data_IF_256138667711
#
_entry.id   IF_256138667711
#
_cell.length_a   1.000
_cell.length_b   1.000
_cell.length_c   1.000
_cell.angle_alpha   90.00
_cell.angle_beta   90.00
_cell.angle_gamma   90.00
#
_symmetry.space_group_name_H-M   'P 1'
#
loop_
_entity.id
_entity.type
_entity.pdbx_description
1 polymer ?
#
# COMPACT_ATOMS: atom_id res chain seq x y z
N UNK A 1 -4.10 11.67 2.20
CA UNK A 1 -2.84 11.10 2.34
C UNK A 1 -3.73 9.66 2.25
N UNK A 2 -3.41 8.67 1.15
CA UNK A 2 -4.19 7.20 0.81
C UNK A 2 -4.65 6.92 1.48
N UNK A 3 -4.37 6.36 2.47
CA UNK A 3 -5.81 6.04 3.68
C UNK A 3 -6.55 7.01 4.04
N UNK A 4 -6.39 7.98 4.15
CA UNK A 4 -7.60 9.25 4.16
C UNK A 4 -8.36 9.56 3.10
N UNK A 5 -7.62 8.37 1.71
CA UNK A 5 -8.09 9.11 0.50
C UNK A 5 -9.56 7.81 0.45
N UNK A 6 -8.96 6.49 0.83
CA UNK A 6 -9.93 5.44 0.66
C UNK A 6 -11.11 5.71 1.66
N UNK A 7 -11.31 6.00 2.89
CA UNK A 7 -12.44 6.57 3.10
C UNK A 7 -13.53 7.29 2.84
N UNK A 8 -13.26 8.19 1.83
CA UNK A 8 -13.95 9.29 1.03
C UNK A 8 -14.10 8.87 -0.47
N UNK A 9 -13.85 7.66 -1.14
CA UNK A 9 -13.40 8.10 -2.69
C UNK A 9 -14.32 6.30 -3.71
N UNK A 10 -15.27 6.88 -4.03
CA UNK A 10 -15.67 5.58 -4.60
C UNK A 10 -15.01 5.20 -5.83
N UNK A 11 -14.10 5.81 -6.14
CA UNK A 11 -13.11 5.32 -7.43
C UNK A 11 -12.44 4.30 -7.04
N UNK A 12 -11.74 4.60 -5.68
CA UNK A 12 -10.45 4.04 -5.31
C UNK A 12 -11.72 2.57 -4.89
N UNK A 13 -12.78 2.41 -4.64
CA UNK A 13 -13.62 1.26 -4.31
C UNK A 13 -14.12 0.61 -5.13
N UNK A 14 -13.83 1.41 -6.84
CA UNK A 14 -14.48 0.97 -7.76
C UNK A 14 -12.94 -0.14 -8.56
N UNK A 15 -12.18 0.67 -8.44
CA UNK A 15 -10.60 0.32 -8.78
C UNK A 15 -10.60 -1.18 -8.04
N UNK A 16 -10.71 -1.50 -6.50
CA UNK A 16 -10.18 -2.29 -6.13
C UNK A 16 -11.20 -3.31 -6.31
N UNK A 17 -12.60 -3.25 -6.25
CA UNK A 17 -13.40 -4.09 -7.00
C UNK A 17 -12.86 -4.98 -8.31
N UNK A 18 -12.91 -3.80 -9.37
CA UNK A 18 -12.59 -4.28 -10.76
C UNK A 18 -11.33 -5.20 -10.50
N UNK A 19 -10.36 -4.86 -9.66
CA UNK A 19 -9.27 -5.39 -9.51
C UNK A 19 -9.33 -6.80 -9.08
N UNK A 20 -10.13 -7.01 -7.80
CA UNK A 20 -10.76 -8.60 -6.95
C UNK A 20 -11.50 -9.35 -7.98
N UNK A 21 -12.43 -8.57 -8.87
CA UNK A 21 -12.35 -9.58 -10.27
C UNK A 21 -11.76 -10.19 -11.38
N UNK A 22 -10.63 -9.32 -11.50
CA UNK A 22 -10.00 -9.62 -12.81
C UNK A 22 -8.97 -10.62 -11.83
N UNK A 23 -8.72 -10.35 -10.17
CA UNK A 23 -7.94 -11.70 -9.87
C UNK A 23 -8.46 -13.34 -9.64
N UNK A 24 -9.92 -12.59 -9.16
CA UNK A 24 -10.74 -13.86 -8.98
C UNK A 24 -11.24 -15.04 -10.68
N UNK A 25 -11.68 -14.26 -11.34
CA UNK A 25 -11.38 -14.47 -12.67
C UNK A 25 -10.72 -14.74 -13.64
N UNK A 26 -9.03 -14.64 -13.10
CA UNK A 26 -7.78 -15.12 -14.04
C UNK A 26 -7.89 -14.23 -15.32
N UNK A 27 -8.87 -12.85 -14.97
CA UNK A 27 -8.74 -12.26 -16.31
C UNK A 27 -7.55 -12.08 -16.83
N UNK A 28 -7.18 -11.75 -18.25
CA UNK A 28 -6.17 -10.87 -18.58
C UNK A 28 -6.04 -9.58 -18.03
N UNK A 29 -7.08 -9.00 -17.48
CA UNK A 29 -7.31 -7.25 -16.91
C UNK A 29 -6.29 -7.54 -16.10
N UNK A 30 -6.10 -8.24 -15.38
CA UNK A 30 -5.02 -8.45 -14.21
C UNK A 30 -3.47 -7.72 -14.87
N UNK A 31 -3.20 -7.87 -15.94
CA UNK A 31 -2.13 -7.45 -16.50
C UNK A 31 -1.86 -5.80 -16.41
N UNK A 32 -2.71 -5.06 -17.03
CA UNK A 32 -2.79 -3.58 -16.71
C UNK A 32 -2.69 -3.33 -15.37
N UNK A 33 -3.31 -3.95 -14.30
CA UNK A 33 -3.12 -3.69 -12.97
C UNK A 33 -1.63 -3.99 -12.35
N UNK A 34 -1.11 -4.71 -12.59
CA UNK A 34 0.01 -5.17 -12.33
C UNK A 34 0.86 -4.13 -12.40
N UNK A 35 0.66 -3.75 -13.79
CA UNK A 35 2.03 -2.58 -14.16
C UNK A 35 1.61 -1.12 -13.07
N UNK A 36 0.27 -1.19 -12.87
CA UNK A 36 -0.31 0.17 -11.89
C UNK A 36 0.53 -0.15 -11.01
N UNK A 37 0.19 -1.23 -10.34
CA UNK A 37 0.95 -1.84 -8.80
C UNK A 37 2.85 -1.41 -8.74
N UNK A 38 3.56 -1.81 -9.96
CA UNK A 38 4.68 -1.69 -10.32
C UNK A 38 5.12 -0.25 -10.19
N UNK A 39 4.40 0.75 -10.65
CA UNK A 39 4.42 2.48 -10.58
C UNK A 39 4.42 2.80 -8.95
N UNK A 40 3.68 1.90 -8.44
CA UNK A 40 3.54 2.46 -7.02
C UNK A 40 4.68 1.93 -6.44
N UNK A 41 5.32 0.48 -6.97
CA UNK A 41 6.30 -0.11 -6.29
C UNK A 41 7.62 0.64 -5.87
N UNK A 42 8.18 0.98 -7.43
CA UNK A 42 9.13 2.03 -7.54
C UNK A 42 8.93 2.99 -6.53
N UNK A 43 7.74 3.65 -6.31
CA UNK A 43 7.39 5.29 -6.16
C UNK A 43 7.96 4.82 -4.07
N UNK A 44 7.27 4.08 -3.95
CA UNK A 44 7.76 3.29 -2.67
C UNK A 44 9.08 3.29 -2.17
N UNK A 45 9.48 2.33 -3.14
CA UNK A 45 11.24 1.95 -3.14
C UNK A 45 11.66 3.50 -2.89
N UNK A 46 11.76 4.20 -4.16
CA UNK A 46 12.19 5.80 -3.94
C UNK A 46 12.05 6.50 -2.71
N UNK A 47 10.76 6.36 -1.87
CA UNK A 47 11.09 6.87 -0.26
C UNK A 47 11.60 6.49 0.84
N UNK A 48 11.74 5.16 0.40
CA UNK A 48 12.70 4.01 0.71
C UNK A 48 14.58 4.65 1.14
N UNK A 49 14.56 4.68 -0.18
CA UNK A 49 16.20 5.33 -0.38
C UNK A 49 16.41 7.06 -0.10
N UNK A 50 15.19 7.56 -0.12
CA UNK A 50 15.75 8.99 -0.08
C UNK A 50 14.91 8.54 1.54
N UNK A 51 14.79 8.36 2.62
CA UNK A 51 14.53 8.13 3.54
C UNK A 51 16.64 7.39 4.24
N UNK A 52 16.87 6.76 3.46
CA UNK A 52 18.09 6.40 3.79
C UNK A 52 19.25 7.38 3.27
N UNK A 53 19.14 8.08 2.46
CA UNK A 53 19.94 9.08 2.14
C UNK A 53 20.03 10.35 3.19
N UNK A 54 18.41 10.91 3.68
CA UNK A 54 18.15 11.73 4.77
C UNK A 54 18.71 10.77 6.68
N UNK A 55 18.86 10.14 6.77
CA UNK A 55 18.98 9.55 8.01
C UNK A 55 17.98 9.05 8.84
N UNK A 56 17.02 8.92 7.91
CA UNK A 56 15.52 8.62 8.79
C UNK A 56 15.25 7.35 8.50
N UNK A 57 15.09 6.21 7.36
CA UNK A 57 15.51 4.97 7.61
C UNK A 57 17.02 4.61 7.86
N UNK A 58 16.86 3.33 8.63
CA UNK A 58 18.24 2.93 8.82
C UNK A 58 18.84 2.15 7.47
N UNK A 59 19.97 2.17 7.09
CA UNK A 59 21.29 1.94 6.32
C UNK A 59 20.75 0.45 6.26
N UNK A 60 21.06 0.01 5.15
CA UNK A 60 21.25 -1.68 5.08
C UNK A 60 19.99 -2.16 5.19
N UNK A 61 18.57 -1.39 4.88
CA UNK A 61 17.74 -2.51 5.11
C UNK A 61 17.34 -2.43 3.11
N UNK A 62 16.89 -3.43 3.09
CA UNK A 62 16.12 -4.07 1.48
C UNK A 62 15.41 -2.88 0.95
N UNK A 63 15.20 -2.02 0.13
CA UNK A 63 14.95 -1.20 -0.05
C UNK A 63 13.46 -1.15 -0.81
N UNK A 64 13.60 -2.11 -1.99
CA UNK A 64 12.43 -2.81 -2.84
C UNK A 64 11.62 -4.11 -1.59
N UNK A 65 12.56 -4.52 -0.90
CA UNK A 65 11.47 -5.74 -0.36
C UNK A 65 10.42 -5.08 1.10
N UNK A 66 11.21 -3.66 1.26
CA UNK A 66 10.07 -3.03 1.89
C UNK A 66 9.28 -2.28 1.53
N UNK A 67 9.67 -1.24 0.40
CA UNK A 67 8.39 -0.77 -0.62
C UNK A 67 7.45 -2.07 -1.01
N UNK A 68 7.55 -3.56 -0.99
CA UNK A 68 6.83 -4.01 -1.04
C UNK A 68 6.05 -4.92 -0.35
N UNK A 69 6.60 -4.73 1.02
CA UNK A 69 5.63 -5.20 2.17
C UNK A 69 4.63 -3.94 2.40
N UNK A 70 5.15 -2.84 2.44
CA UNK A 70 4.58 -1.71 2.66
C UNK A 70 3.36 -1.58 1.52
N UNK A 71 3.33 -1.72 0.18
CA UNK A 71 2.22 -2.17 -0.83
C UNK A 71 1.62 -3.11 -0.48
N UNK A 72 2.21 -4.28 -0.27
CA UNK A 72 1.37 -5.60 0.20
C UNK A 72 0.18 -5.02 1.59
N UNK A 73 0.87 -4.54 2.75
CA UNK A 73 0.20 -3.76 4.05
C UNK A 73 -1.17 -2.52 3.42
N UNK A 74 -0.39 -1.84 2.73
CA UNK A 74 -1.68 -1.07 2.03
C UNK A 74 -2.80 -1.61 0.98
N UNK A 75 -2.42 -2.69 0.06
CA UNK A 75 -3.24 -3.43 -0.26
C UNK A 75 -4.59 -4.33 0.45
N UNK A 76 -3.78 -4.79 1.56
CA UNK A 76 -4.70 -5.44 2.13
C UNK A 76 -5.93 -4.76 2.58
N UNK A 77 -5.31 -3.57 3.67
CA UNK A 77 -6.13 -2.43 3.93
C UNK A 77 -7.37 -1.97 2.87
N UNK A 78 -6.96 -2.22 1.67
CA UNK A 78 -8.22 -1.20 0.58
C UNK A 78 -9.33 -2.87 0.39
N UNK A 79 -8.65 -4.21 0.39
CA UNK A 79 -9.16 -5.36 0.77
C UNK A 79 -10.52 -5.59 2.09
N UNK A 80 -9.76 -5.15 3.23
CA UNK A 80 -10.71 -4.89 4.24
C UNK A 80 -11.80 -4.19 4.08
N UNK A 81 -11.74 -2.90 3.36
CA UNK A 81 -12.63 -1.89 3.06
C UNK A 81 -13.83 -2.13 2.47
N UNK A 82 -13.16 -3.52 1.53
CA UNK A 82 -14.23 -4.08 0.62
C UNK A 82 -15.44 -4.39 1.15
N UNK A 83 -15.20 -5.40 2.05
CA UNK A 83 -15.32 -6.19 2.90
C UNK A 83 -16.44 -5.57 4.14
N UNK A 84 -15.62 -4.57 4.68
CA UNK A 84 -16.72 -3.80 5.64
C UNK A 84 -16.17 -2.05 5.31
N UNK A 85 -17.12 -1.39 5.00
CA UNK A 85 -16.65 -0.41 4.44
C UNK A 85 -17.38 0.92 5.68
N UNK A 86 -17.62 0.49 6.91
CA UNK A 86 -17.51 0.73 7.92
C UNK A 86 -17.11 1.06 8.91
N UNK A 87 -15.64 0.31 8.56
CA UNK A 87 -14.61 -0.26 9.08
C UNK A 87 -13.80 1.20 9.60
N UNK A 88 -13.64 1.19 11.12
CA UNK A 88 -12.79 2.31 10.77
C UNK A 88 -11.21 2.53 10.84
N UNK A 89 -10.46 3.59 9.69
CA UNK A 89 -9.39 3.04 9.33
C UNK A 89 -8.17 4.02 10.44
N UNK A 90 -8.79 4.80 11.53
CA UNK A 90 -7.73 5.75 12.10
C UNK A 90 -7.31 4.91 12.94
N UNK A 91 -7.42 4.11 14.20
CA UNK A 91 -6.72 2.96 15.11
C UNK A 91 -5.69 2.31 13.85
N UNK A 92 -6.21 1.77 12.91
CA UNK A 92 -5.48 1.10 12.08
C UNK A 92 -4.09 1.76 11.15
N UNK A 93 -4.59 2.71 10.58
CA UNK A 93 -3.46 4.00 10.33
C UNK A 93 -2.34 4.11 11.46
N UNK A 94 -2.60 4.72 12.58
CA UNK A 94 -1.64 5.18 13.91
C UNK A 94 -1.19 3.73 14.12
N UNK A 95 -1.55 2.52 13.85
CA UNK A 95 -1.12 1.47 14.32
C UNK A 95 0.07 0.84 13.06
N UNK A 96 -0.05 1.23 12.12
CA UNK A 96 0.74 1.02 10.87
C UNK A 96 1.58 2.00 10.74
N UNK A 97 1.33 3.21 11.11
CA UNK A 97 2.77 4.50 11.05
C UNK A 97 3.70 3.91 11.87
N UNK A 98 2.87 3.46 13.54
CA UNK A 98 4.04 3.14 14.75
C UNK A 98 4.69 1.90 14.15
N UNK A 99 4.31 0.82 13.60
CA UNK A 99 5.02 0.00 12.65
C UNK A 99 6.04 -0.02 12.01
N UNK A 100 5.87 0.75 11.03
CA UNK A 100 6.70 1.15 10.07
C UNK A 100 7.88 2.02 10.53
N UNK A 101 7.79 2.91 11.80
CA UNK A 101 8.72 3.93 11.59
C UNK A 101 9.72 2.92 13.15
N UNK A 102 8.77 1.96 13.69
CA UNK A 102 9.89 1.14 14.52
C UNK A 102 10.25 0.04 13.91
N UNK A 103 9.77 0.11 12.61
CA UNK A 103 10.60 -1.57 11.71
C UNK A 103 11.87 -1.22 11.05
N UNK A 104 11.49 0.53 10.36
CA UNK A 104 12.38 1.09 9.64
C UNK A 104 13.18 2.03 10.15
N UNK A 105 13.11 2.95 10.87
CA UNK A 105 13.61 3.99 11.64
C UNK A 105 15.33 3.50 11.78
N UNK A 106 16.34 4.53 12.01
CA UNK A 106 17.53 5.28 11.88
C UNK A 106 17.66 4.60 13.54
#
# INVERSE_FOLDING_TARGET
MFLSALDRDGELRAYFVLLASAVADVSELRAPFAEAHKGVEKSLEALFLKGQAEGSVRAGIDADAAALMTGALLFGLSMQLLLDPQMDLTPIRETSLATLRLSFAA
#
